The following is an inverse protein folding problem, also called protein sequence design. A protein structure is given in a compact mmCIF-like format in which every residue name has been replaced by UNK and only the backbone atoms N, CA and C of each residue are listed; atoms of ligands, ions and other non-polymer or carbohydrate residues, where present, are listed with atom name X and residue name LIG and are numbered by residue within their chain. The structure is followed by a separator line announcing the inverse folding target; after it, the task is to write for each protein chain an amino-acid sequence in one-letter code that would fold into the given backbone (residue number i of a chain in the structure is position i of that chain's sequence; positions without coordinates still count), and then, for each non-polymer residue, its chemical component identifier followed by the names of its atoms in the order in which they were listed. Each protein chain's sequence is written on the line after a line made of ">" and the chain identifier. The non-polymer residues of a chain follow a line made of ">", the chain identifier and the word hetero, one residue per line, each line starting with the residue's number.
data_IF_878884818253
#
_entry.id   IF_878884818253
#
_cell.length_a   1.000
_cell.length_b   1.000
_cell.length_c   1.000
_cell.angle_alpha   90.00
_cell.angle_beta   90.00
_cell.angle_gamma   90.00
#
_symmetry.space_group_name_H-M   'P 1'
#
loop_
_entity.id
_entity.type
_entity.pdbx_description
1 polymer ?
#
# COMPACT_ATOMS: atom_id res chain seq x y z
N UNK A 1 -14.79 4.40 -4.05
CA UNK A 1 -14.03 4.61 -5.00
C UNK A 1 -12.75 3.72 -4.33
N UNK A 2 -11.67 2.94 -5.40
CA UNK A 2 -10.38 2.49 -5.04
C UNK A 2 -9.47 3.45 -5.86
N UNK A 3 -8.17 3.39 -4.80
CA UNK A 3 -7.17 3.59 -5.28
C UNK A 3 -6.24 2.42 -5.68
N UNK A 4 -5.32 2.59 -6.68
CA UNK A 4 -4.50 1.55 -7.22
C UNK A 4 -3.34 2.13 -6.82
N UNK A 5 -2.08 1.62 -5.82
CA UNK A 5 -0.59 2.12 -5.74
C UNK A 5 0.09 1.12 -7.10
N UNK A 6 0.49 1.48 -8.39
CA UNK A 6 0.72 0.62 -9.31
C UNK A 6 2.05 1.91 -9.91
N UNK A 7 3.04 1.05 -10.30
CA UNK A 7 4.48 1.62 -10.55
C UNK A 7 5.91 0.77 -10.22
N UNK A 8 6.58 1.11 -9.86
CA UNK A 8 7.64 0.85 -9.35
C UNK A 8 7.36 0.34 -8.56
N UNK A 9 7.71 -0.06 -7.28
CA UNK A 9 7.23 -0.92 -6.12
C UNK A 9 7.22 0.18 -4.50
N UNK A 10 5.19 0.28 -4.64
CA UNK A 10 5.06 1.54 -3.94
C UNK A 10 5.89 1.20 -2.38
N UNK A 11 5.87 -0.42 -1.83
CA UNK A 11 6.70 -0.94 -0.78
C UNK A 11 8.51 -0.15 -0.49
N UNK A 12 8.85 0.47 -1.99
CA UNK A 12 10.12 0.92 -1.39
C UNK A 12 10.51 2.24 -1.11
N UNK A 13 8.85 3.19 -0.70
CA UNK A 13 8.60 4.31 -0.36
C UNK A 13 9.18 4.20 1.56
N UNK A 14 9.79 5.09 1.78
CA UNK A 14 10.09 4.92 3.30
C UNK A 14 8.49 5.16 4.51
N UNK A 15 8.50 4.51 5.65
CA UNK A 15 7.21 4.48 6.15
C UNK A 15 6.57 5.96 6.73
N UNK A 16 7.54 7.16 6.93
CA UNK A 16 6.63 8.43 6.70
C UNK A 16 6.18 8.84 5.21
N UNK A 17 6.33 8.49 4.36
CA UNK A 17 5.97 8.96 3.05
C UNK A 17 4.99 7.77 2.73
N UNK A 18 4.84 6.51 3.24
CA UNK A 18 3.49 5.86 3.19
C UNK A 18 2.49 6.60 4.12
N UNK A 19 2.94 6.82 5.56
CA UNK A 19 1.97 7.78 6.45
C UNK A 19 1.29 8.74 5.96
N UNK A 20 2.59 9.32 5.40
CA UNK A 20 1.84 11.42 4.86
C UNK A 20 0.78 10.44 3.71
N UNK A 21 1.21 10.14 2.86
CA UNK A 21 0.04 9.39 1.52
C UNK A 21 -1.07 8.68 2.13
N UNK A 22 -1.20 8.16 3.45
CA UNK A 22 -2.22 7.01 3.82
C UNK A 22 -3.49 8.30 4.77
N UNK A 23 -2.60 9.13 4.93
CA UNK A 23 -3.16 10.29 5.84
C UNK A 23 -3.77 10.96 4.76
N UNK A 24 -2.95 11.54 3.88
CA UNK A 24 -3.94 12.21 2.82
C UNK A 24 -5.15 11.50 1.98
N UNK A 25 -4.74 10.55 1.61
CA UNK A 25 -6.44 9.23 1.40
C UNK A 25 -7.38 9.29 2.02
N UNK A 26 -6.44 9.34 3.14
CA UNK A 26 -7.77 9.31 4.61
C UNK A 26 -8.91 10.71 4.61
N UNK A 27 -8.25 11.62 4.04
CA UNK A 27 -8.76 12.61 4.12
C UNK A 27 -9.88 12.73 2.92
N UNK A 28 -9.97 11.72 2.17
CA UNK A 28 -10.85 11.93 1.11
C UNK A 28 -12.34 11.41 1.18
N UNK A 29 -13.10 11.42 1.71
CA UNK A 29 -14.38 10.46 2.26
C UNK A 29 -14.84 9.34 1.08
N UNK A 30 -14.86 9.18 -0.08
CA UNK A 30 -15.26 8.75 -0.89
C UNK A 30 -14.30 7.17 -1.50
N UNK A 31 -12.85 7.60 -0.80
CA UNK A 31 -12.54 6.90 -1.23
C UNK A 31 -12.39 5.59 -0.14
N UNK A 32 -12.31 4.79 -0.07
CA UNK A 32 -12.85 3.44 0.40
C UNK A 32 -11.94 2.04 0.86
N UNK A 33 -11.39 2.10 -0.50
CA UNK A 33 -9.98 0.98 -0.64
C UNK A 33 -8.39 1.36 -1.12
N UNK A 34 -7.59 1.03 -0.67
CA UNK A 34 -6.29 1.08 -1.11
C UNK A 34 -5.88 -0.09 -1.78
N UNK A 35 -5.38 -0.34 -3.18
CA UNK A 35 -4.63 -1.63 -3.55
C UNK A 35 -3.28 -1.03 -3.70
N UNK A 36 -2.24 -1.99 -2.97
CA UNK A 36 -1.18 -1.92 -3.18
C UNK A 36 -0.37 -3.30 -4.09
N UNK A 37 0.33 -2.96 -5.52
CA UNK A 37 0.93 -4.15 -6.06
C UNK A 37 2.40 -3.46 -5.63
N UNK A 38 2.91 -4.69 -5.14
CA UNK A 38 4.67 -4.83 -5.00
C UNK A 38 4.93 -6.31 -5.40
N UNK A 39 6.37 -6.57 -5.21
CA UNK A 39 7.18 -7.49 -5.39
C UNK A 39 8.23 -7.96 -3.97
N UNK A 40 8.27 -6.43 -2.99
CA UNK A 40 8.92 -6.58 -1.58
C UNK A 40 8.34 -7.78 -1.01
N UNK A 41 6.91 -8.20 -0.68
CA UNK A 41 6.64 -9.41 0.60
C UNK A 41 7.35 -10.07 0.41
N UNK A 42 7.35 -10.54 -1.36
CA UNK A 42 8.40 -11.63 -1.86
C UNK A 42 9.66 -11.47 -1.54
N UNK A 43 10.21 -10.72 -2.35
CA UNK A 43 11.64 -10.47 -2.48
C UNK A 43 12.00 -10.20 -0.80
N UNK A 44 11.37 -9.39 -0.23
CA UNK A 44 12.42 -8.65 1.03
C UNK A 44 10.86 -9.19 2.18
N UNK A 45 11.14 -9.62 2.66
CA UNK A 45 9.62 -10.42 3.34
C UNK A 45 9.84 -9.04 4.88
N UNK A 46 11.10 -8.75 5.44
CA UNK A 46 11.47 -7.77 6.23
C UNK A 46 10.74 -6.48 6.38
N UNK A 47 10.76 -6.25 4.61
CA UNK A 47 9.71 -5.10 4.33
C UNK A 47 8.66 -4.74 4.96
N UNK A 48 7.89 -5.55 5.14
CA UNK A 48 6.77 -6.08 6.34
C UNK A 48 7.18 -6.10 7.54
N UNK A 49 7.11 -4.75 8.04
CA UNK A 49 7.45 -4.05 9.44
C UNK A 49 6.07 -3.99 10.48
N UNK A 50 6.40 -4.47 11.35
CA UNK A 50 5.44 -4.48 12.99
C UNK A 50 4.44 -2.91 12.65
N UNK A 51 5.53 -2.05 12.32
CA UNK A 51 5.06 -0.21 12.28
C UNK A 51 4.39 -0.35 10.92
N UNK A 52 4.58 -0.81 9.57
CA UNK A 52 3.81 -1.28 8.51
C UNK A 52 2.83 -1.78 8.73
N UNK A 53 2.52 -2.89 9.50
CA UNK A 53 1.39 -3.44 9.15
C UNK A 53 0.29 -2.66 10.52
N UNK A 54 0.89 -2.09 11.59
CA UNK A 54 -0.06 -1.03 12.31
C UNK A 54 -0.56 0.23 12.02
N UNK A 55 0.38 0.66 11.12
CA UNK A 55 -0.57 1.88 10.29
C UNK A 55 -1.34 1.69 9.21
N UNK A 56 -1.23 0.44 8.88
CA UNK A 56 -2.22 0.11 7.46
C UNK A 56 -3.28 -0.34 8.20
N UNK A 57 -3.57 -1.16 9.43
CA UNK A 57 -4.57 -1.62 10.09
C UNK A 57 -5.34 -0.44 11.25
N UNK A 58 -4.84 0.84 11.49
CA UNK A 58 -5.19 1.90 11.59
C UNK A 58 -5.82 2.50 10.42
N UNK A 59 -5.77 2.50 9.32
CA UNK A 59 -6.25 3.10 8.36
C UNK A 59 -8.07 2.85 8.28
N UNK A 60 -9.02 3.93 7.96
CA UNK A 60 -10.22 3.55 7.61
C UNK A 60 -10.00 3.00 6.05
N UNK A 61 -9.64 3.24 5.38
CA UNK A 61 -8.88 2.74 4.17
C UNK A 61 -9.19 0.81 3.92
N UNK A 62 -9.38 0.21 3.42
CA UNK A 62 -9.53 -1.35 3.36
C UNK A 62 -8.31 -1.36 2.64
N UNK A 63 -7.38 -2.06 2.90
CA UNK A 63 -5.98 -1.84 2.52
C UNK A 63 -5.82 -3.55 1.76
N UNK A 64 -5.44 -3.89 0.25
CA UNK A 64 -5.28 -4.87 0.04
C UNK A 64 -4.17 -4.44 -1.14
N UNK A 65 -3.22 -6.13 -0.50
CA UNK A 65 -2.16 -6.55 -1.10
C UNK A 65 -2.33 -7.30 -2.21
N UNK A 66 -1.71 -6.56 -3.31
CA UNK A 66 -1.53 -7.55 -4.47
C UNK A 66 -0.10 -7.82 -5.45
N UNK A 67 -0.11 -9.18 -6.01
CA UNK A 67 1.03 -9.05 -6.68
C UNK A 67 0.80 -7.86 -7.86
N UNK A 68 1.92 -7.27 -8.80
CA UNK A 68 1.60 -6.72 -9.59
C UNK A 68 1.38 -7.50 -10.77
N UNK A 69 0.37 -7.05 -11.74
CA UNK A 69 0.12 -7.60 -13.04
C UNK A 69 1.11 -7.67 -13.82
N UNK A 70 1.32 -9.04 -13.58
CA UNK A 70 2.26 -9.61 -14.79
C UNK A 70 1.38 -9.79 -16.40
N UNK A 71 1.78 -8.60 -17.42
CA UNK A 71 1.59 -8.59 -18.30
C UNK A 71 1.10 -9.79 -19.14
N UNK A 72 0.34 -10.66 -18.85
CA UNK A 72 0.31 -11.61 -19.84
C UNK A 72 0.67 -11.45 -21.55
N UNK A 73 2.08 -12.06 -21.37
CA UNK A 73 2.11 -11.90 -23.70
C UNK A 73 1.73 -12.93 -23.79
#
# INVERSE_FOLDING_TARGET
>A
MEIIFSGGDPLMAKDYELDWLLTQLEAIPHIKRLRIHSRLPIVIPARITDGLVSRLEQSRLQVLLGEPYQSRQ
#
